data_IF_662238616729
#
_entry.id   IF_662238616729
#
_cell.length_a   1.000
_cell.length_b   1.000
_cell.length_c   1.000
_cell.angle_alpha   90.00
_cell.angle_beta   90.00
_cell.angle_gamma   90.00
#
_symmetry.space_group_name_H-M   'P 1'
#
loop_
_entity.id
_entity.type
_entity.pdbx_description
1 polymer ?
#
# COMPACT_ATOMS: atom_id res chain seq x y z
N UNK A 1 -52.18 5.30 -6.92
CA UNK A 1 -52.73 6.71 -6.21
C UNK A 1 -50.81 6.73 -5.54
N UNK A 2 -50.88 8.15 -5.49
CA UNK A 2 -49.58 8.46 -4.78
C UNK A 2 -48.60 8.33 -4.11
N UNK A 3 -47.39 8.14 -4.22
CA UNK A 3 -46.60 9.16 -3.29
C UNK A 3 -45.28 9.78 -4.02
N UNK A 4 -45.07 10.22 -4.70
CA UNK A 4 -44.02 11.03 -4.94
C UNK A 4 -42.88 11.76 -4.40
N UNK A 5 -41.77 11.42 -4.13
CA UNK A 5 -40.36 12.63 -4.12
C UNK A 5 -39.39 11.09 -3.27
N UNK A 6 -37.92 11.51 -3.62
CA UNK A 6 -37.42 11.00 -2.44
C UNK A 6 -37.32 12.62 -1.90
N UNK A 7 -37.08 12.38 -0.19
CA UNK A 7 -36.95 13.34 0.22
C UNK A 7 -35.22 13.71 -0.06
N UNK A 8 -35.64 15.39 -0.08
CA UNK A 8 -33.81 15.60 -0.04
C UNK A 8 -33.30 15.38 1.32
N UNK A 9 -32.60 14.35 1.74
CA UNK A 9 -31.64 14.43 2.93
C UNK A 9 -31.22 15.51 2.96
N UNK A 10 -30.84 16.83 3.54
CA UNK A 10 -30.15 17.05 3.88
C UNK A 10 -29.05 16.94 4.98
N UNK A 11 -28.01 17.24 4.79
CA UNK A 11 -27.13 16.40 5.88
C UNK A 11 -25.79 18.10 6.30
N UNK A 12 -25.56 18.14 7.54
CA UNK A 12 -24.85 19.04 7.93
C UNK A 12 -23.80 18.65 8.69
N UNK A 13 -22.35 19.41 8.82
CA UNK A 13 -21.35 18.86 9.43
C UNK A 13 -21.56 20.05 10.80
N UNK A 14 -21.56 18.91 11.78
CA UNK A 14 -21.31 19.54 12.91
C UNK A 14 -20.19 19.13 14.06
N UNK A 15 -19.39 20.28 15.00
CA UNK A 15 -18.76 20.10 15.40
C UNK A 15 -18.86 20.02 17.11
N UNK A 16 -18.75 19.33 17.75
CA UNK A 16 -18.89 19.75 19.27
C UNK A 16 -18.06 18.94 20.46
N UNK A 17 -17.78 19.32 21.54
CA UNK A 17 -17.45 18.59 22.50
C UNK A 17 -18.00 17.44 23.26
N UNK A 18 -17.93 16.15 23.07
CA UNK A 18 -18.73 15.17 23.95
C UNK A 18 -19.46 15.27 25.01
N UNK A 19 -18.66 16.22 26.29
CA UNK A 19 -19.57 16.30 27.32
C UNK A 19 -20.16 17.43 27.38
N UNK A 20 -20.92 18.25 26.16
CA UNK A 20 -21.38 18.96 25.96
C UNK A 20 -22.15 19.34 25.20
N UNK A 21 -22.47 18.54 23.96
CA UNK A 21 -23.16 18.44 22.77
C UNK A 21 -24.65 18.94 22.66
N UNK A 22 -25.12 20.22 23.02
CA UNK A 22 -26.15 20.89 23.32
C UNK A 22 -26.36 21.52 21.78
N UNK A 23 -27.15 21.87 21.35
CA UNK A 23 -28.11 22.43 20.41
C UNK A 23 -27.06 24.02 20.50
N UNK A 24 -27.09 24.49 21.70
CA UNK A 24 -26.70 26.15 21.45
C UNK A 24 -25.30 25.76 21.68
N UNK A 25 -24.58 24.58 21.29
CA UNK A 25 -22.79 24.21 21.76
C UNK A 25 -22.82 23.96 20.24
N UNK A 26 -23.56 23.34 19.20
CA UNK A 26 -22.77 23.14 17.93
C UNK A 26 -22.47 23.84 16.87
N UNK A 27 -20.96 23.50 16.87
CA UNK A 27 -19.83 24.22 16.27
C UNK A 27 -20.92 23.93 14.94
N UNK A 28 -21.00 24.98 13.45
CA UNK A 28 -21.48 24.64 12.44
C UNK A 28 -20.14 25.20 11.17
N UNK A 29 -19.13 24.31 11.42
CA UNK A 29 -17.67 25.26 10.49
C UNK A 29 -18.21 25.24 9.04
N UNK A 30 -19.18 24.20 8.33
CA UNK A 30 -19.65 25.04 6.96
C UNK A 30 -20.55 25.45 7.18
N UNK A 31 -21.18 26.45 6.32
CA UNK A 31 -22.25 27.21 6.75
C UNK A 31 -23.66 26.54 5.94
N UNK A 32 -23.52 25.70 4.68
CA UNK A 32 -23.83 25.34 4.27
C UNK A 32 -24.97 23.78 4.88
N UNK A 33 -25.30 22.53 3.40
CA UNK A 33 -25.67 21.58 3.76
C UNK A 33 -24.88 20.76 2.63
N UNK A 34 -23.89 19.45 2.96
CA UNK A 34 -23.44 19.01 2.56
C UNK A 34 -23.84 17.63 2.00
N UNK A 35 -22.99 17.12 0.65
CA UNK A 35 -23.79 15.62 0.33
C UNK A 35 -23.83 14.39 1.26
N UNK A 36 -24.74 13.89 1.90
CA UNK A 36 -24.64 12.62 2.55
C UNK A 36 -23.32 11.53 2.26
N UNK A 37 -23.04 11.48 3.84
CA UNK A 37 -21.77 10.37 3.52
C UNK A 37 -20.29 10.78 2.99
N UNK A 38 -20.46 12.06 2.73
CA UNK A 38 -19.46 13.15 2.40
C UNK A 38 -17.68 13.44 3.38
N UNK A 39 -18.37 13.66 4.27
CA UNK A 39 -17.39 13.84 5.40
C UNK A 39 -15.93 13.07 5.38
N UNK A 40 -15.28 13.45 5.07
CA UNK A 40 -13.87 12.74 5.47
C UNK A 40 -12.94 13.01 5.93
N UNK A 41 -12.34 12.90 7.12
CA UNK A 41 -11.52 13.29 8.47
C UNK A 41 -10.27 12.27 8.57
N UNK A 42 -8.95 12.93 8.01
CA UNK A 42 -7.88 11.92 7.81
C UNK A 42 -6.70 13.34 8.33
N UNK A 43 -5.58 12.46 8.81
CA UNK A 43 -5.05 13.31 10.10
C UNK A 43 -5.31 14.92 10.48
N UNK A 44 -4.57 15.56 9.86
CA UNK A 44 -5.34 17.27 9.89
C UNK A 44 -6.06 17.46 8.91
N UNK A 45 -6.69 16.66 8.04
CA UNK A 45 -7.35 17.64 6.93
C UNK A 45 -9.16 16.88 7.66
N UNK A 46 -10.03 17.82 7.07
CA UNK A 46 -11.45 17.36 6.25
C UNK A 46 -11.93 18.01 5.50
N UNK A 47 -12.52 16.80 4.28
CA UNK A 47 -13.10 16.64 3.23
C UNK A 47 -14.55 17.02 3.09
N UNK A 48 -15.45 17.30 2.59
CA UNK A 48 -16.94 17.45 1.86
C UNK A 48 -17.19 17.78 0.75
N UNK A 49 -18.12 16.98 0.40
CA UNK A 49 -18.60 17.24 -1.02
C UNK A 49 -20.07 17.99 -0.74
N UNK A 50 -20.22 18.99 -1.55
CA UNK A 50 -21.30 19.66 -2.22
C UNK A 50 -21.79 19.42 -3.42
N UNK A 51 -23.18 19.08 -3.81
CA UNK A 51 -23.69 19.46 -5.04
C UNK A 51 -24.18 20.54 -5.28
N UNK A 52 -23.79 21.61 -6.24
CA UNK A 52 -24.76 22.72 -6.57
C UNK A 52 -24.93 23.01 -8.17
N UNK A 53 -25.97 22.78 -8.51
CA UNK A 53 -26.75 23.23 -9.63
C UNK A 53 -26.06 21.80 -10.17
N UNK A 54 -26.22 20.94 -9.78
CA UNK A 54 -25.66 19.06 -10.30
C UNK A 54 -24.34 19.38 -10.43
N UNK A 55 -23.70 19.84 -10.02
CA UNK A 55 -22.23 19.81 -9.88
C UNK A 55 -21.44 20.07 -8.67
N UNK A 56 -20.58 18.48 -8.80
CA UNK A 56 -20.00 18.62 -7.23
C UNK A 56 -19.24 19.36 -7.27
N UNK A 57 -18.92 20.00 -5.36
CA UNK A 57 -17.72 21.03 -5.32
C UNK A 57 -17.09 20.48 -4.21
N UNK A 58 -15.66 20.26 -3.86
CA UNK A 58 -15.13 19.63 -3.56
C UNK A 58 -14.49 20.60 -2.40
N UNK A 59 -14.58 20.51 -0.82
CA UNK A 59 -14.11 21.48 -0.28
C UNK A 59 -12.93 20.60 1.25
N UNK A 60 -11.41 21.62 1.36
CA UNK A 60 -11.14 20.89 2.40
C UNK A 60 -11.18 21.91 3.32
N UNK A 61 -10.66 21.55 5.02
CA UNK A 61 -10.06 22.33 6.22
C UNK A 61 -8.72 21.67 6.33
N UNK A 62 -7.99 22.33 6.87
CA UNK A 62 -6.41 22.07 7.43
C UNK A 62 -6.51 22.42 8.33
N UNK A 63 -6.34 21.69 9.44
CA UNK A 63 -5.90 22.00 11.16
C UNK A 63 -7.60 22.59 11.40
N UNK A 64 -8.68 21.80 11.00
CA UNK A 64 -9.69 22.75 11.35
C UNK A 64 -10.09 24.06 11.14
N UNK A 65 -9.43 24.48 10.05
CA UNK A 65 -9.56 25.75 9.72
C UNK A 65 -10.90 26.01 8.90
N UNK A 66 -11.39 27.45 8.75
CA UNK A 66 -12.39 27.53 7.32
C UNK A 66 -12.33 26.58 6.11
N UNK A 67 -13.58 26.07 5.68
CA UNK A 67 -13.16 25.30 4.49
C UNK A 67 -13.01 25.67 3.27
N UNK A 68 -12.25 25.55 2.06
CA UNK A 68 -11.97 26.54 1.63
C UNK A 68 -12.10 25.10 0.05
N UNK A 69 -12.58 25.72 -1.24
CA UNK A 69 -12.84 24.61 -2.27
C UNK A 69 -11.65 24.25 -2.93
N UNK A 70 -11.49 23.22 -3.30
CA UNK A 70 -10.11 22.72 -3.79
C UNK A 70 -10.29 23.22 -5.10
N UNK A 71 -8.85 23.64 -5.66
CA UNK A 71 -8.69 23.66 -7.24
C UNK A 71 -8.49 22.52 -7.94
N UNK A 72 -8.93 22.11 -8.94
CA UNK A 72 -8.18 21.25 -9.71
C UNK A 72 -7.95 22.05 -11.15
N UNK A 73 -7.53 21.87 -11.97
CA UNK A 73 -7.18 22.25 -12.62
C UNK A 73 -8.28 22.97 -13.89
N UNK A 74 -8.29 23.87 -14.66
CA UNK A 74 -9.60 24.82 -15.00
C UNK A 74 -10.18 23.71 -16.03
N UNK A 75 -10.02 22.82 -16.82
CA UNK A 75 -10.25 22.28 -18.11
C UNK A 75 -10.72 20.75 -17.17
N UNK A 76 -10.30 20.31 -16.00
CA UNK A 76 -10.78 19.04 -15.44
C UNK A 76 -12.44 19.07 -15.13
N UNK A 77 -13.30 17.76 -15.61
CA UNK A 77 -14.36 17.67 -14.94
C UNK A 77 -14.54 16.71 -14.17
N UNK A 78 -14.29 16.71 -12.76
CA UNK A 78 -14.66 15.54 -11.67
C UNK A 78 -16.13 15.00 -12.41
N UNK A 79 -16.28 13.84 -12.35
CA UNK A 79 -17.32 13.19 -12.14
C UNK A 79 -17.30 12.37 -10.77
N UNK A 80 -15.95 12.17 -10.28
CA UNK A 80 -15.84 11.52 -9.23
C UNK A 80 -14.41 12.02 -8.18
N UNK A 81 -14.33 11.94 -7.14
CA UNK A 81 -13.15 12.41 -6.41
C UNK A 81 -13.31 11.52 -5.12
N UNK A 82 -11.25 10.34 -5.14
CA UNK A 82 -11.67 9.43 -4.10
C UNK A 82 -10.18 10.14 -2.83
N UNK A 83 -9.89 10.88 -1.88
CA UNK A 83 -9.17 11.18 -1.19
C UNK A 83 -8.15 9.97 -0.98
N UNK A 84 -6.80 9.71 -1.21
CA UNK A 84 -6.00 8.38 -1.21
C UNK A 84 -5.28 8.44 0.40
N UNK A 85 -4.49 9.85 0.19
CA UNK A 85 -3.34 9.97 1.07
C UNK A 85 -3.05 11.20 1.94
N UNK A 86 -3.16 11.63 2.64
CA UNK A 86 -2.76 12.47 3.70
C UNK A 86 -1.45 12.95 4.21
N UNK A 87 -0.66 12.11 3.99
CA UNK A 87 0.54 11.75 4.73
C UNK A 87 1.45 13.09 4.63
N UNK A 88 2.47 13.40 5.40
CA UNK A 88 3.40 14.02 5.26
C UNK A 88 2.66 15.75 4.77
N UNK A 89 1.55 16.06 5.21
CA UNK A 89 1.27 17.32 5.11
C UNK A 89 1.07 17.78 3.14
N UNK A 90 0.24 16.94 2.87
CA UNK A 90 0.18 16.88 1.31
C UNK A 90 -0.95 15.65 1.07
N UNK A 91 -1.82 16.20 0.28
CA UNK A 91 -3.35 15.33 0.04
C UNK A 91 -3.13 14.39 -1.64
N UNK A 92 -3.08 13.57 -1.32
CA UNK A 92 -3.35 12.58 -2.65
C UNK A 92 -4.60 12.43 -3.22
N UNK A 93 -5.04 12.77 -3.96
CA UNK A 93 -6.55 12.54 -4.68
C UNK A 93 -6.61 11.80 -5.88
N UNK A 94 -7.69 11.00 -6.09
CA UNK A 94 -7.61 10.14 -7.99
C UNK A 94 -9.23 10.53 -8.28
N UNK A 95 -8.87 11.40 -9.29
CA UNK A 95 -10.10 12.03 -10.12
C UNK A 95 -10.08 11.56 -11.30
N UNK A 96 -11.75 11.03 -11.25
CA UNK A 96 -12.47 10.40 -12.02
C UNK A 96 -13.11 11.50 -13.22
N UNK A 97 -12.21 11.91 -14.24
CA UNK A 97 -13.00 12.83 -15.22
C UNK A 97 -14.22 12.13 -16.13
N UNK A 98 -15.51 13.20 -16.75
CA UNK A 98 -16.39 12.70 -17.30
C UNK A 98 -16.13 11.19 -18.68
N UNK A 99 -15.10 12.22 -19.08
CA UNK A 99 -14.85 11.40 -20.33
C UNK A 99 -14.31 9.89 -19.99
N UNK A 100 -14.10 9.05 -18.62
CA UNK A 100 -13.78 8.37 -18.34
C UNK A 100 -14.17 7.28 -17.83
N UNK A 101 -14.44 6.17 -18.00
CA UNK A 101 -14.89 5.13 -17.33
C UNK A 101 -14.34 3.80 -16.35
N UNK A 102 -12.88 3.86 -16.52
CA UNK A 102 -12.37 2.77 -16.27
C UNK A 102 -11.13 2.90 -15.86
N UNK A 103 -10.56 4.47 -15.75
CA UNK A 103 -9.73 5.19 -15.33
C UNK A 103 -9.46 6.31 -14.62
N UNK A 104 -8.59 6.67 -13.64
CA UNK A 104 -8.48 7.97 -13.03
C UNK A 104 -7.54 8.60 -12.69
N UNK A 105 -7.33 10.01 -12.71
CA UNK A 105 -5.77 10.34 -13.12
C UNK A 105 -5.34 11.37 -11.38
N UNK A 106 -4.72 10.65 -10.94
CA UNK A 106 -3.57 11.16 -9.55
C UNK A 106 -3.40 12.48 -9.92
N UNK A 107 -4.06 13.39 -8.58
CA UNK A 107 -3.70 14.49 -8.02
C UNK A 107 -2.59 15.03 -7.23
N UNK A 108 -2.11 15.59 -6.55
CA UNK A 108 -1.18 16.20 -5.46
C UNK A 108 -1.67 17.55 -4.85
N UNK A 109 -1.36 17.97 -4.09
CA UNK A 109 -1.90 18.79 -3.57
C UNK A 109 -1.09 19.98 -2.49
N UNK A 110 -0.56 20.84 -2.60
CA UNK A 110 0.44 21.82 -1.79
C UNK A 110 -0.48 21.36 -0.29
N UNK A 111 0.66 21.93 0.41
CA UNK A 111 0.61 21.98 2.33
C UNK A 111 -1.02 22.09 2.72
N UNK A 112 -1.46 22.68 2.34
CA UNK A 112 -3.11 23.02 2.52
C UNK A 112 -4.32 22.10 2.13
N UNK A 113 -3.77 21.19 0.55
CA UNK A 113 -5.00 20.43 0.58
C UNK A 113 -5.81 21.39 -0.62
N UNK A 114 -5.41 22.68 -1.31
CA UNK A 114 -6.04 23.47 -1.71
C UNK A 114 -6.32 23.47 -3.56
N UNK A 115 -4.71 23.46 -3.69
CA UNK A 115 -4.01 23.46 -4.89
C UNK A 115 -3.61 22.47 -5.60
N UNK A 116 -4.14 21.74 -6.31
CA UNK A 116 -3.82 20.43 -7.04
C UNK A 116 -2.94 20.12 -7.84
N UNK A 117 -2.41 19.41 -8.55
CA UNK A 117 -1.32 19.66 -9.81
C UNK A 117 -1.57 17.91 -9.84
N UNK A 118 -1.24 17.90 -11.51
CA UNK A 118 -1.33 16.21 -11.82
C UNK A 118 -0.01 15.83 -11.91
N UNK A 119 -0.37 14.22 -10.91
CA UNK A 119 0.86 13.42 -10.59
C UNK A 119 0.78 11.87 -11.91
N UNK A 120 -0.31 11.59 -12.10
CA UNK A 120 -0.18 10.77 -12.85
C UNK A 120 -1.78 10.79 -13.61
N UNK A 121 -1.86 10.06 -14.90
CA UNK A 121 -2.87 9.74 -15.93
C UNK A 121 -3.51 8.32 -15.98
N UNK A 122 -4.34 7.98 -16.06
CA UNK A 122 -4.70 6.87 -16.79
C UNK A 122 -4.57 5.70 -15.88
N UNK A 123 -4.63 5.73 -13.89
CA UNK A 123 -4.37 4.74 -13.45
C UNK A 123 -5.94 4.01 -13.22
N UNK A 124 -5.40 2.52 -13.90
CA UNK A 124 -6.84 1.82 -13.60
C UNK A 124 -7.13 1.99 -12.32
N UNK A 125 -8.96 1.75 -12.40
CA UNK A 125 -9.58 1.10 -11.48
C UNK A 125 -10.38 -0.16 -12.00
N UNK A 126 -11.10 -0.47 -10.47
CA UNK A 126 -11.61 -1.91 -10.80
C UNK A 126 -12.85 -1.67 -9.85
N UNK A 127 -14.08 -2.31 -10.03
CA UNK A 127 -15.21 -2.55 -9.29
C UNK A 127 -14.94 -3.78 -8.20
N UNK A 128 -14.69 -3.32 -7.10
CA UNK A 128 -14.29 -4.34 -5.81
C UNK A 128 -15.56 -4.85 -5.16
N UNK A 129 -15.79 -5.63 -4.41
CA UNK A 129 -16.95 -6.37 -3.61
C UNK A 129 -17.52 -5.13 -3.22
N UNK A 130 -18.86 -5.44 -3.66
CA UNK A 130 -20.20 -4.50 -2.94
C UNK A 130 -20.18 -2.75 -3.55
N UNK A 131 -19.35 -3.28 -4.81
CA UNK A 131 -19.77 -1.72 -6.03
C UNK A 131 -18.40 -0.74 -5.19
N UNK A 132 -17.72 -0.84 -4.25
CA UNK A 132 -16.71 0.40 -3.83
C UNK A 132 -15.57 -0.06 -5.63
N UNK A 133 -15.68 1.50 -5.36
CA UNK A 133 -14.61 1.64 -6.34
C UNK A 133 -12.85 1.60 -5.45
N UNK A 134 -12.17 1.07 -6.09
CA UNK A 134 -10.95 0.28 -6.11
C UNK A 134 -9.71 0.83 -7.37
N UNK A 135 -8.82 2.06 -7.02
CA UNK A 135 -8.26 1.64 -7.65
C UNK A 135 -6.77 1.15 -7.68
N UNK A 136 -6.34 0.76 -8.34
CA UNK A 136 -4.84 0.22 -8.86
C UNK A 136 -3.50 1.27 -8.21
N UNK A 137 -3.36 1.40 -7.00
CA UNK A 137 -2.61 2.37 -6.23
C UNK A 137 -2.02 1.73 -4.98
N UNK A 138 -0.40 1.51 -4.89
CA UNK A 138 -0.55 0.77 -3.51
C UNK A 138 0.46 2.11 -2.87
N UNK A 139 0.33 2.77 -1.92
CA UNK A 139 1.26 3.48 -1.50
C UNK A 139 1.96 1.92 0.36
N UNK A 140 3.68 2.86 -0.26
CA UNK A 140 4.67 1.91 0.25
C UNK A 140 4.66 1.58 1.34
N UNK A 141 4.43 1.10 2.90
CA UNK A 141 4.44 1.07 4.23
C UNK A 141 5.88 1.24 4.71
N UNK A 142 6.54 2.40 5.43
CA UNK A 142 7.90 2.37 5.71
C UNK A 142 8.49 3.07 5.37
N UNK A 143 8.52 3.17 4.08
CA UNK A 143 8.98 4.35 2.57
C UNK A 143 7.90 5.57 2.31
N UNK A 144 7.88 6.57 3.04
CA UNK A 144 6.66 7.85 3.22
C UNK A 144 7.16 8.39 1.48
N UNK A 145 5.82 8.63 0.87
CA UNK A 145 5.86 9.05 -0.62
C UNK A 145 6.34 7.95 -1.90
N UNK A 146 6.46 6.92 -1.09
CA UNK A 146 6.58 6.02 -2.39
C UNK A 146 5.74 5.33 -2.50
N UNK A 147 5.11 5.22 -4.12
CA UNK A 147 3.54 4.62 -4.57
C UNK A 147 3.84 3.89 -5.96
N UNK A 148 3.18 2.80 -6.34
CA UNK A 148 3.35 1.71 -7.20
C UNK A 148 2.07 1.92 -8.14
N UNK A 149 1.62 2.02 -8.88
CA UNK A 149 0.46 2.44 -9.60
C UNK A 149 0.29 1.92 -11.44
N UNK A 150 -0.87 1.13 -11.32
CA UNK A 150 -0.80 0.36 -12.77
C UNK A 150 -1.79 1.27 -13.16
N UNK A 151 -1.31 2.15 -14.25
CA UNK A 151 -1.53 2.77 -15.42
C UNK A 151 -1.90 2.19 -16.85
N UNK A 152 -3.19 2.58 -17.52
CA UNK A 152 -3.20 2.01 -18.35
C UNK A 152 -3.05 3.08 -19.88
N UNK A 153 -2.51 2.72 -20.58
CA UNK A 153 -1.67 3.17 -22.12
C UNK A 153 -2.71 2.81 -23.27
N UNK A 154 -3.66 3.02 -23.91
CA UNK A 154 -4.17 2.63 -24.87
C UNK A 154 -5.13 1.13 -24.47
N UNK A 155 -5.14 -0.01 -24.32
CA UNK A 155 -5.57 -1.55 -24.12
C UNK A 155 -4.30 -2.02 -23.16
N UNK A 156 -3.12 -1.73 -23.11
CA UNK A 156 -2.07 -1.87 -22.16
C UNK A 156 -2.16 -1.54 -20.50
N UNK A 157 -1.87 -2.00 -19.47
CA UNK A 157 -1.32 -2.04 -18.29
C UNK A 157 -0.45 -2.28 -18.01
N UNK A 158 0.27 -1.35 -17.57
CA UNK A 158 1.68 -1.21 -16.89
C UNK A 158 2.02 -0.69 -15.50
N UNK A 159 2.62 -1.24 -14.14
CA UNK A 159 3.10 -0.87 -13.31
C UNK A 159 3.98 0.17 -13.55
N UNK A 160 3.92 1.68 -12.63
CA UNK A 160 4.74 2.02 -12.35
C UNK A 160 5.21 2.67 -10.94
N UNK A 161 6.29 2.61 -10.60
CA UNK A 161 6.57 3.54 -9.64
C UNK A 161 7.30 4.81 -9.55
N UNK A 162 7.18 5.74 -8.16
CA UNK A 162 7.01 6.76 -7.96
C UNK A 162 7.71 7.00 -6.33
N UNK A 163 8.97 7.61 -6.03
CA UNK A 163 9.31 7.88 -4.53
C UNK A 163 9.70 9.15 -4.31
N UNK A 164 8.93 9.95 -5.33
CA UNK A 164 8.62 11.45 -5.07
C UNK A 164 7.54 11.63 -4.82
N UNK A 165 6.19 10.85 -4.32
CA UNK A 165 5.10 11.64 -4.39
C UNK A 165 4.51 11.53 -5.46
N UNK A 166 4.41 10.91 -6.78
CA UNK A 166 4.01 11.37 -7.62
C UNK A 166 4.21 12.26 -8.87
N UNK A 167 5.41 13.04 -8.27
CA UNK A 167 6.52 13.84 -9.40
C UNK A 167 6.66 12.79 -10.99
N UNK A 168 7.65 11.77 -10.57
CA UNK A 168 8.16 11.23 -11.64
C UNK A 168 7.91 9.98 -11.21
N UNK A 169 7.41 9.07 -12.50
CA UNK A 169 7.46 7.66 -12.33
C UNK A 169 7.86 7.08 -13.38
N UNK A 170 8.55 5.92 -12.98
CA UNK A 170 9.40 5.13 -13.64
C UNK A 170 8.37 3.83 -13.86
N UNK A 171 8.89 2.66 -14.94
CA UNK A 171 8.33 1.55 -15.01
C UNK A 171 9.75 0.48 -14.45
N UNK A 172 9.01 -0.39 -14.05
CA UNK A 172 9.60 -1.44 -12.75
C UNK A 172 10.85 -2.38 -14.02
N UNK A 173 11.64 -2.44 -13.44
CA UNK A 173 13.31 -3.10 -13.85
C UNK A 173 12.65 -4.36 -13.46
N UNK A 174 12.89 -5.47 -14.43
CA UNK A 174 13.04 -6.82 -14.40
C UNK A 174 13.79 -7.47 -13.50
N UNK A 175 13.54 -8.48 -13.13
CA UNK A 175 14.76 -9.47 -12.76
C UNK A 175 15.55 -10.04 -13.85
N UNK A 176 16.99 -10.02 -13.40
CA UNK A 176 18.10 -10.17 -14.32
C UNK A 176 18.09 -11.96 -14.49
N UNK A 177 17.22 -12.89 -13.55
CA UNK A 177 17.37 -14.30 -13.48
C UNK A 177 16.27 -14.45 -12.62
N UNK A 178 15.56 -16.19 -13.65
CA UNK A 178 14.38 -16.58 -12.99
C UNK A 178 14.75 -17.32 -11.98
N UNK A 179 14.50 -18.10 -10.78
CA UNK A 179 14.14 -18.50 -10.14
C UNK A 179 15.42 -20.00 -10.42
N UNK A 180 15.36 -19.96 -11.69
CA UNK A 180 16.57 -21.62 -12.02
C UNK A 180 17.98 -20.76 -12.54
N UNK A 181 18.08 -19.86 -12.14
CA UNK A 181 19.07 -18.80 -12.59
C UNK A 181 19.28 -18.47 -14.72
N UNK A 182 18.37 -18.83 -15.03
CA UNK A 182 18.52 -18.53 -16.71
C UNK A 182 18.25 -16.71 -16.61
N UNK A 183 18.86 -16.41 -17.38
CA UNK A 183 19.06 -14.59 -18.03
C UNK A 183 17.53 -14.72 -18.59
N UNK A 184 16.84 -13.56 -17.44
CA UNK A 184 15.59 -13.49 -18.53
C UNK A 184 16.02 -11.54 -19.49
N UNK A 185 15.65 -12.34 -20.74
CA UNK A 185 15.71 -10.92 -21.24
C UNK A 185 14.32 -9.90 -21.55
N UNK A 186 14.62 -8.52 -20.84
CA UNK A 186 13.61 -7.87 -20.29
C UNK A 186 14.05 -6.79 -20.96
N UNK A 187 14.08 -5.59 -21.46
CA UNK A 187 14.48 -4.65 -21.61
C UNK A 187 13.52 -3.50 -21.99
N UNK A 188 13.25 -2.02 -20.68
CA UNK A 188 12.62 -1.00 -20.76
C UNK A 188 12.84 -0.30 -22.39
N UNK A 189 11.72 0.13 -22.88
CA UNK A 189 10.42 0.65 -22.31
C UNK A 189 9.37 -0.67 -22.72
N UNK A 190 9.73 -1.35 -23.67
CA UNK A 190 9.24 -2.20 -24.28
C UNK A 190 8.49 -3.54 -23.41
N UNK A 191 9.63 -3.91 -22.20
CA UNK A 191 9.49 -5.04 -21.38
C UNK A 191 9.67 -4.39 -20.01
N UNK A 192 8.62 -4.22 -18.97
CA UNK A 192 9.16 -4.57 -17.30
C UNK A 192 8.02 -5.30 -16.87
N UNK A 193 8.56 -5.19 -15.40
CA UNK A 193 7.48 -6.18 -14.32
C UNK A 193 6.48 -5.52 -13.80
N UNK A 194 5.36 -6.11 -14.03
CA UNK A 194 4.37 -5.56 -13.68
C UNK A 194 3.62 -6.56 -12.49
N UNK A 195 2.86 -5.47 -11.97
CA UNK A 195 2.74 -6.13 -10.28
C UNK A 195 1.49 -5.56 -9.64
N UNK A 196 0.39 -6.98 -9.16
CA UNK A 196 -1.16 -7.21 -9.18
C UNK A 196 -0.92 -6.12 -7.88
N UNK A 197 -1.74 -5.25 -7.93
CA UNK A 197 -1.71 -4.22 -6.73
C UNK A 197 -2.68 -4.16 -5.29
N UNK A 198 -4.03 -5.10 -5.99
CA UNK A 198 -4.71 -5.16 -5.31
C UNK A 198 -4.38 -5.83 -3.88
N UNK A 199 -4.85 -5.34 -2.67
CA UNK A 199 -4.71 -5.66 -1.44
C UNK A 199 -5.82 -6.41 -1.10
N UNK A 200 -6.15 -7.77 -0.18
CA UNK A 200 -6.82 -8.23 -0.29
C UNK A 200 -7.75 -7.76 1.49
N UNK A 201 -9.11 -7.19 1.40
CA UNK A 201 -9.81 -7.33 2.82
C UNK A 201 -10.27 -8.50 3.60
N UNK A 202 -9.57 -9.48 3.13
CA UNK A 202 -10.04 -10.86 3.77
C UNK A 202 -8.44 -10.41 4.77
N UNK A 203 -8.52 -10.66 6.45
CA UNK A 203 -7.53 -10.33 6.97
C UNK A 203 -6.55 -11.73 7.26
N UNK A 204 -6.95 -12.84 7.00
CA UNK A 204 -7.18 -14.04 6.94
C UNK A 204 -5.48 -14.58 5.49
N UNK A 205 -6.06 -14.22 3.71
CA UNK A 205 -5.13 -13.94 3.20
C UNK A 205 -4.55 -12.89 2.94
N UNK A 206 -2.94 -13.21 2.71
CA UNK A 206 -2.47 -12.42 1.80
C UNK A 206 -3.26 -11.28 0.81
N UNK A 207 -2.71 -10.82 0.72
CA UNK A 207 -3.01 -9.96 -0.77
C UNK A 207 -2.09 -10.66 -1.80
N UNK A 208 -2.16 -9.57 -2.99
CA UNK A 208 -1.34 -9.56 -3.82
C UNK A 208 0.17 -8.82 -3.80
N UNK A 209 -0.14 -7.99 -2.61
CA UNK A 209 0.51 -6.79 -2.49
C UNK A 209 0.69 -7.03 -0.80
N UNK A 210 2.19 -6.70 -0.52
CA UNK A 210 2.44 -6.28 1.18
C UNK A 210 3.46 -5.86 0.98
N UNK A 211 3.57 -4.85 2.16
CA UNK A 211 4.66 -3.88 2.47
C UNK A 211 4.03 -4.13 3.85
N UNK A 212 5.53 -3.44 5.14
CA UNK A 212 4.85 -3.29 6.49
C UNK A 212 6.09 -1.86 6.88
N UNK A 213 5.44 -1.20 7.90
CA UNK A 213 6.28 0.06 7.64
C UNK A 213 7.47 -0.38 9.24
N UNK A 214 7.64 -1.67 9.98
CA UNK A 214 8.53 -2.11 10.54
C UNK A 214 9.82 -2.48 9.78
N UNK A 215 9.29 -3.33 8.46
CA UNK A 215 10.47 -3.73 7.13
C UNK A 215 10.48 -2.87 5.75
N UNK A 216 11.08 -1.43 6.37
CA UNK A 216 11.19 -0.48 5.19
C UNK A 216 11.71 -1.57 3.96
N UNK A 217 11.52 -0.76 2.82
CA UNK A 217 12.31 -1.47 1.28
C UNK A 217 12.06 -2.90 0.61
N UNK A 218 11.19 -3.41 1.96
CA UNK A 218 10.64 -4.83 1.81
C UNK A 218 9.46 -4.89 1.06
N UNK A 219 9.26 -5.48 -0.12
CA UNK A 219 7.98 -5.70 -0.79
C UNK A 219 7.76 -6.76 -1.72
N UNK A 220 6.52 -7.70 -1.20
CA UNK A 220 6.37 -8.75 -1.67
C UNK A 220 5.02 -8.70 -2.91
N UNK A 221 5.16 -8.78 -3.97
CA UNK A 221 4.00 -8.71 -4.81
C UNK A 221 4.02 -10.29 -5.59
N UNK A 222 3.04 -10.36 -6.23
CA UNK A 222 2.65 -11.01 -6.96
C UNK A 222 2.19 -10.41 -8.70
N UNK A 223 2.47 -10.94 -10.06
CA UNK A 223 2.89 -9.99 -10.83
C UNK A 223 3.21 -11.13 -12.38
N UNK A 224 3.78 -10.03 -13.24
CA UNK A 224 4.04 -10.84 -14.20
C UNK A 224 5.13 -10.09 -14.69
N UNK A 225 5.97 -10.94 -15.62
CA UNK A 225 7.21 -9.97 -16.26
C UNK A 225 6.75 -9.99 -17.99
N UNK A 226 6.61 -9.08 -18.77
CA UNK A 226 6.40 -8.98 -20.12
C UNK A 226 6.07 -7.27 -20.90
N UNK A 227 5.25 -7.01 -21.42
CA UNK A 227 5.10 -5.82 -22.32
C UNK A 227 3.44 -4.86 -21.48
N UNK A 228 2.83 -6.31 -20.90
CA UNK A 228 1.80 -5.63 -20.18
C UNK A 228 1.38 -6.49 -19.01
N UNK A 229 0.18 -6.19 -17.74
CA UNK A 229 0.52 -6.51 -17.06
C UNK A 229 -0.47 -8.08 -17.30
N UNK A 230 -0.20 -9.56 -17.19
CA UNK A 230 -0.77 -10.51 -17.29
C UNK A 230 -1.64 -11.47 -15.94
N UNK A 231 -2.93 -11.80 -16.42
CA UNK A 231 -3.94 -12.75 -15.06
C UNK A 231 -3.24 -14.01 -14.97
N UNK A 232 -2.56 -14.74 -16.37
CA UNK A 232 -2.53 -15.98 -16.31
C UNK A 232 -1.39 -16.64 -15.74
N UNK A 233 -0.03 -15.75 -15.88
CA UNK A 233 1.40 -16.09 -15.94
C UNK A 233 2.06 -15.25 -14.33
N UNK A 234 1.04 -15.76 -13.52
CA UNK A 234 1.28 -14.65 -12.25
C UNK A 234 2.16 -15.25 -11.17
N UNK A 235 3.72 -14.75 -10.92
CA UNK A 235 4.80 -15.44 -10.20
C UNK A 235 4.79 -14.12 -8.96
N UNK A 236 5.70 -14.90 -8.21
CA UNK A 236 5.76 -13.79 -6.79
C UNK A 236 7.19 -13.09 -7.14
N UNK A 237 7.12 -12.13 -6.26
CA UNK A 237 8.57 -11.45 -6.95
C UNK A 237 8.62 -10.72 -5.11
N UNK A 238 9.74 -10.24 -5.18
CA UNK A 238 10.41 -9.39 -3.97
C UNK A 238 11.45 -8.54 -4.43
N UNK A 239 11.24 -7.68 -3.85
CA UNK A 239 12.34 -6.32 -3.16
C UNK A 239 12.92 -6.11 -1.97
N UNK A 240 13.88 -6.29 -1.85
CA UNK A 240 14.71 -5.65 -0.74
C UNK A 240 15.20 -3.89 -0.53
N UNK A 241 15.20 -3.64 -1.51
CA UNK A 241 15.94 -2.02 -1.50
C UNK A 241 14.56 -1.19 -2.15
N UNK A 242 13.63 -1.16 -1.92
CA UNK A 242 12.27 -0.54 -2.44
C UNK A 242 11.76 -0.28 -3.87
N UNK A 243 11.98 -1.14 -4.33
CA UNK A 243 11.85 -1.56 -6.02
C UNK A 243 12.71 -1.31 -7.05
N UNK A 244 13.93 -1.10 -6.06
CA UNK A 244 15.00 -0.54 -7.25
C UNK A 244 15.71 -2.44 -8.26
N UNK A 245 15.97 -3.26 -6.66
CA UNK A 245 15.87 -4.34 -7.40
C UNK A 245 14.89 -5.15 -6.84
N UNK A 246 14.72 -6.15 -8.41
CA UNK A 246 13.33 -7.32 -7.86
C UNK A 246 14.08 -8.97 -8.09
N UNK A 247 13.40 -9.20 -7.28
CA UNK A 247 13.98 -11.53 -7.50
C UNK A 247 12.66 -11.89 -7.62
N UNK A 248 12.50 -12.91 -8.30
CA UNK A 248 11.32 -13.78 -8.06
C UNK A 248 11.76 -14.80 -7.26
N UNK A 249 10.39 -14.98 -6.45
CA UNK A 249 10.72 -16.02 -5.30
C UNK A 249 9.82 -17.37 -5.54
N UNK A 250 9.10 -17.83 -6.11
CA UNK A 250 7.81 -18.16 -6.46
C UNK A 250 7.29 -18.15 -7.58
N UNK A 251 6.72 -19.76 -8.15
CA UNK A 251 6.21 -19.24 -9.77
C UNK A 251 4.76 -19.45 -9.49
N UNK A 252 4.20 -19.47 -8.24
CA UNK A 252 2.81 -19.41 -7.47
C UNK A 252 2.63 -18.64 -6.84
N UNK A 253 1.05 -18.42 -6.51
CA UNK A 253 1.25 -17.45 -4.84
C UNK A 253 1.46 -17.72 -4.37
N UNK A 254 1.82 -17.31 -3.17
CA UNK A 254 1.82 -17.48 -1.62
C UNK A 254 1.53 -16.30 -0.55
N UNK A 255 0.95 -17.07 0.64
CA UNK A 255 0.72 -15.77 1.64
C UNK A 255 1.96 -15.48 2.32
N UNK A 256 2.58 -14.03 2.25
CA UNK A 256 3.89 -14.00 3.01
C UNK A 256 3.21 -12.91 4.22
N UNK A 257 3.81 -13.34 5.84
CA UNK A 257 3.41 -13.02 6.95
C UNK A 257 5.18 -12.24 7.00
N UNK A 258 5.84 -11.13 7.69
CA UNK A 258 6.67 -11.03 8.19
C UNK A 258 6.95 -11.28 9.70
N UNK A 259 7.64 -11.53 9.95
CA UNK A 259 7.84 -11.97 11.88
C UNK A 259 8.93 -10.46 12.34
N UNK A 260 8.64 -10.27 13.22
CA UNK A 260 9.58 -9.57 14.05
C UNK A 260 10.31 -8.60 13.06
N UNK A 261 9.50 -7.46 13.21
CA UNK A 261 9.43 -6.54 11.74
C UNK A 261 9.88 -6.53 10.97
N UNK A 262 10.29 -8.31 9.84
CA UNK A 262 10.78 -7.71 8.74
C UNK A 262 11.96 -8.62 9.25
N UNK A 263 12.52 -9.15 10.58
CA UNK A 263 13.72 -10.22 10.43
C UNK A 263 13.51 -11.51 9.75
N UNK A 264 12.65 -12.38 9.53
CA UNK A 264 11.98 -13.17 8.47
C UNK A 264 10.86 -13.13 7.77
N UNK A 265 10.79 -13.77 6.79
CA UNK A 265 9.57 -13.89 5.61
C UNK A 265 9.02 -15.04 6.04
N UNK A 266 7.91 -15.94 6.95
CA UNK A 266 7.25 -16.97 6.22
C UNK A 266 6.32 -16.94 4.82
N UNK A 267 6.63 -17.79 3.93
CA UNK A 267 5.58 -17.86 2.84
C UNK A 267 4.68 -19.34 2.95
N UNK A 268 3.12 -19.14 3.03
CA UNK A 268 2.15 -20.63 3.23
C UNK A 268 1.72 -20.14 1.93
N UNK A 269 1.66 -21.52 0.57
CA UNK A 269 1.19 -21.95 -0.50
C UNK A 269 -0.45 -21.69 -0.33
N UNK A 270 -0.73 -20.94 -1.41
CA UNK A 270 -2.35 -20.19 -1.14
C UNK A 270 -3.14 -21.28 -1.94
N UNK A 271 -3.64 -22.73 -2.32
CA UNK A 271 -4.20 -24.01 -2.46
C UNK A 271 -5.26 -24.51 -2.44
N UNK A 272 -6.32 -25.58 -2.90
CA UNK A 272 -7.60 -26.37 -2.73
C UNK A 272 -6.33 -27.41 -2.03
N UNK A 273 -5.39 -27.69 -2.30
CA UNK A 273 -4.64 -28.60 -2.02
C UNK A 273 -4.07 -29.19 -0.72
N UNK A 274 -4.63 -30.26 0.46
CA UNK A 274 -3.77 -30.18 1.70
C UNK A 274 -2.23 -30.30 1.53
N UNK A 275 -1.55 -29.13 2.61
CA UNK A 275 -0.50 -28.51 2.72
C UNK A 275 0.31 -29.22 4.13
N UNK A 276 1.36 -29.58 4.69
CA UNK A 276 2.64 -29.77 5.65
C UNK A 276 3.46 -29.03 5.57
N UNK A 277 4.01 -27.84 4.29
CA UNK A 277 4.90 -27.12 4.36
C UNK A 277 4.83 -25.84 4.22
N UNK A 278 5.46 -24.78 4.71
CA UNK A 278 5.49 -23.64 4.98
C UNK A 278 7.48 -23.12 4.67
N UNK A 279 7.24 -22.16 3.52
CA UNK A 279 8.62 -21.23 3.58
C UNK A 279 9.52 -20.43 4.60
N UNK A 280 10.24 -20.35 5.04
CA UNK A 280 11.06 -19.71 5.61
C UNK A 280 12.13 -19.09 5.13
N UNK A 281 12.33 -17.86 4.89
CA UNK A 281 13.51 -16.81 4.69
C UNK A 281 13.87 -15.91 5.98
N UNK A 282 15.18 -15.32 6.12
CA UNK A 282 16.07 -14.89 7.09
C UNK A 282 16.91 -13.92 6.62
N UNK A 283 17.25 -13.49 5.56
CA UNK A 283 17.63 -12.81 4.49
C UNK A 283 17.15 -11.78 3.58
N UNK A 284 15.97 -11.17 3.92
CA UNK A 284 14.61 -10.39 2.58
C UNK A 284 14.34 -11.68 1.68
N UNK A 285 14.11 -12.62 1.76
CA UNK A 285 14.04 -13.72 0.34
C UNK A 285 14.96 -13.85 -0.67
N UNK A 286 16.52 -13.53 -0.03
CA UNK A 286 17.14 -14.55 -1.18
C UNK A 286 17.23 -15.63 -0.93
N UNK A 287 17.15 -15.99 0.26
CA UNK A 287 17.33 -17.80 0.17
C UNK A 287 15.83 -18.24 1.40
N UNK A 288 14.97 -19.03 0.69
CA UNK A 288 13.80 -19.54 1.18
C UNK A 288 14.34 -21.25 1.58
N UNK A 289 13.89 -21.23 2.72
CA UNK A 289 14.05 -22.85 3.74
C UNK A 289 13.22 -23.57 3.69
N UNK A 290 12.49 -24.72 2.90
CA UNK A 290 11.57 -25.50 3.27
C UNK A 290 11.17 -26.13 4.89
N UNK A 291 10.35 -26.09 5.59
CA UNK A 291 9.90 -26.60 6.85
C UNK A 291 8.47 -27.28 6.82
N UNK A 292 8.82 -28.41 7.58
CA UNK A 292 7.34 -29.21 8.39
C UNK A 292 6.40 -28.83 9.50
N UNK A 293 5.16 -28.29 9.00
CA UNK A 293 4.71 -27.45 10.06
C UNK A 293 3.71 -28.68 11.11
N UNK A 294 3.33 -29.68 10.50
CA UNK A 294 2.50 -30.49 10.74
C UNK A 294 3.08 -32.30 10.26
N UNK A 295 2.85 -32.97 10.75
CA UNK A 295 3.20 -34.39 10.25
C UNK A 295 1.83 -34.82 8.97
N UNK A 296 0.80 -34.53 9.03
CA UNK A 296 -0.24 -34.59 8.43
C UNK A 296 -0.69 -33.63 7.42
N UNK A 297 -0.69 -33.67 6.27
CA UNK A 297 -1.48 -32.47 5.07
C UNK A 297 -2.54 -32.38 5.61
N UNK A 298 -2.86 -30.76 5.75
CA UNK A 298 -4.02 -29.93 6.21
C UNK A 298 -4.73 -29.15 5.21
N UNK A 299 -6.12 -29.17 4.84
CA UNK A 299 -6.18 -27.89 4.09
C UNK A 299 -6.07 -26.44 5.10
N UNK A 300 -5.55 -25.55 4.42
CA UNK A 300 -5.31 -24.63 5.20
C UNK A 300 -6.48 -23.50 4.42
N UNK A 301 -6.98 -23.01 5.63
CA UNK A 301 -7.88 -21.50 5.35
C UNK A 301 -7.81 -20.33 5.55
N UNK A 302 -6.63 -20.21 6.31
CA UNK A 302 -5.87 -19.42 6.38
C UNK A 302 -4.87 -19.09 7.32
N UNK A 303 -3.89 -17.93 7.67
CA UNK A 303 -2.56 -17.92 8.31
C UNK A 303 -2.84 -16.40 9.50
N UNK A 304 -3.09 -16.65 10.17
CA UNK A 304 -3.03 -14.99 11.64
C UNK A 304 -1.42 -15.39 12.67
N UNK A 305 -0.68 -14.06 12.36
CA UNK A 305 0.48 -13.46 13.12
C UNK A 305 -0.17 -13.03 14.74
N UNK A 306 0.68 -13.30 15.11
CA UNK A 306 0.11 -12.29 16.70
C UNK A 306 0.11 -10.89 16.18
N UNK A 307 -0.86 -9.95 16.66
CA UNK A 307 -0.97 -8.55 16.76
C UNK A 307 0.06 -8.03 17.26
N UNK A 308 1.17 -6.57 16.74
CA UNK A 308 1.98 -6.52 16.97
C UNK A 308 2.79 -6.13 16.39
N UNK A 309 4.54 -5.59 17.12
CA UNK A 309 5.24 -5.14 16.18
C UNK A 309 6.66 -6.84 16.27
N UNK A 310 6.48 -7.13 17.60
CA UNK A 310 7.24 -8.71 17.58
C UNK A 310 6.72 -9.75 17.53
N UNK A 311 5.80 -9.76 16.44
CA UNK A 311 5.33 -10.95 15.82
C UNK A 311 6.11 -12.36 15.38
N UNK A 312 6.45 -13.13 16.70
CA UNK A 312 7.05 -14.52 16.67
C UNK A 312 6.27 -15.68 16.70
N UNK A 313 4.84 -15.30 16.84
CA UNK A 313 3.56 -16.42 16.64
C UNK A 313 3.08 -16.56 15.64
N UNK A 314 2.70 -17.53 14.87
CA UNK A 314 1.95 -18.13 13.86
C UNK A 314 1.27 -19.21 14.24
N UNK A 315 -0.22 -18.68 13.61
CA UNK A 315 -1.60 -19.88 13.89
C UNK A 315 -1.99 -20.00 12.46
N UNK A 316 -1.89 -21.06 12.22
CA UNK A 316 -2.10 -21.92 10.82
C UNK A 316 -3.51 -22.23 10.99
N UNK A 317 -4.86 -21.85 10.44
CA UNK A 317 -6.36 -22.97 10.54
C UNK A 317 -6.51 -23.59 9.16
N UNK A 318 -7.49 -24.68 9.45
CA UNK A 318 -7.65 -25.00 8.25
C UNK A 318 -8.40 -26.44 8.84
N UNK A 319 -8.48 -27.50 8.08
CA UNK A 319 -9.50 -28.98 8.43
C UNK A 319 -8.63 -30.09 7.76
N UNK A 320 -8.71 -31.30 8.15
CA UNK A 320 -7.70 -32.72 7.80
C UNK A 320 -8.67 -32.78 6.41
N UNK A 321 -9.90 -32.76 6.34
CA UNK A 321 -11.12 -33.22 5.72
C UNK A 321 -11.99 -32.20 5.69
N UNK A 322 -12.62 -31.59 4.50
CA UNK A 322 -14.09 -30.80 4.02
C UNK A 322 -15.10 -31.61 5.47
N UNK A 323 -14.95 -32.70 6.21
CA UNK A 323 -16.14 -33.32 6.93
C UNK A 323 -15.64 -33.16 8.20
N UNK A 324 -13.76 -33.01 8.88
CA UNK A 324 -13.73 -32.61 9.70
C UNK A 324 -13.51 -31.80 10.61
N UNK A 325 -13.55 -31.65 12.17
CA UNK A 325 -13.69 -30.23 13.28
C UNK A 325 -12.55 -29.23 12.26
N UNK A 326 -12.28 -28.14 12.82
CA UNK A 326 -11.49 -27.36 12.89
C UNK A 326 -9.94 -27.82 13.51
N UNK A 327 -8.77 -27.70 12.78
CA UNK A 327 -7.53 -27.45 13.26
C UNK A 327 -6.76 -26.34 13.22
N UNK A 328 -5.84 -26.31 14.22
CA UNK A 328 -5.19 -25.04 14.90
C UNK A 328 -3.77 -25.63 15.07
N UNK A 329 -2.81 -24.97 13.96
CA UNK A 329 -1.65 -25.12 14.27
C UNK A 329 -0.88 -24.45 14.93
N UNK A 330 -0.14 -23.73 16.08
CA UNK A 330 0.60 -22.91 16.40
C UNK A 330 2.43 -22.74 16.43
N UNK A 331 2.50 -22.06 15.63
CA UNK A 331 3.86 -22.50 15.24
C UNK A 331 4.67 -21.16 16.05
N UNK A 332 5.93 -21.27 16.81
CA UNK A 332 6.42 -20.11 17.82
C UNK A 332 8.09 -20.15 17.53
N UNK A 333 8.31 -19.23 16.83
CA UNK A 333 9.66 -19.04 16.34
C UNK A 333 10.04 -18.46 17.24
N UNK A 334 10.06 -17.96 18.65
CA UNK A 334 11.35 -17.91 19.71
C UNK A 334 12.36 -18.79 20.32
N UNK A 335 12.39 -19.82 19.55
CA UNK A 335 13.69 -20.90 19.91
C UNK A 335 14.20 -20.65 18.83
N UNK A 336 14.51 -19.81 17.69
CA UNK A 336 15.33 -19.12 16.38
C UNK A 336 15.69 -18.01 16.87
N UNK A 337 15.21 -16.99 17.11
CA UNK A 337 15.02 -15.59 18.50
C UNK A 337 15.48 -15.46 19.43
N UNK A 338 16.55 -16.44 19.89
CA UNK A 338 17.00 -16.81 21.45
C UNK A 338 17.27 -15.63 22.02
N UNK A 339 17.42 -14.49 21.37
CA UNK A 339 18.48 -13.07 22.14
C UNK A 339 18.10 -11.88 21.33
N UNK A 340 17.90 -10.74 22.38
CA UNK A 340 17.67 -9.62 22.00
C UNK A 340 19.42 -9.51 20.67
N UNK A 341 18.71 -8.69 19.97
CA UNK A 341 19.57 -7.85 19.05
C UNK A 341 20.38 -6.34 19.54
N UNK A 342 21.64 -6.30 19.41
CA UNK A 342 22.37 -5.47 19.19
C UNK A 342 22.94 -4.66 18.76
N UNK A 343 23.75 -3.49 19.33
CA UNK A 343 23.86 -2.52 17.67
C UNK A 343 24.71 -3.28 16.25
N UNK A 344 25.55 -4.52 17.03
CA UNK A 344 26.49 -4.91 16.00
C UNK A 344 25.50 -5.98 15.26
N UNK A 345 24.60 -6.23 15.42
CA UNK A 345 23.41 -7.39 14.71
C UNK A 345 22.54 -6.58 13.25
N UNK A 346 22.90 -4.95 13.20
CA UNK A 346 22.22 -4.04 12.09
C UNK A 346 23.64 -3.39 11.22
N UNK A 347 22.91 -3.14 9.95
CA UNK A 347 23.27 -2.70 8.67
C UNK A 347 22.84 -1.62 8.37
N UNK A 348 23.35 -0.58 8.15
CA UNK A 348 22.68 0.72 7.79
C UNK A 348 22.53 0.63 5.77
N UNK A 349 21.44 1.09 5.59
CA UNK A 349 20.59 1.12 4.14
C UNK A 349 20.11 2.39 3.95
N UNK A 350 20.82 2.88 2.71
CA UNK A 350 20.54 4.18 2.28
C UNK A 350 19.54 3.79 1.19
N UNK A 351 18.24 4.22 1.32
CA UNK A 351 17.67 4.73 0.39
C UNK A 351 17.59 5.51 -0.94
N UNK A 352 17.58 5.10 -2.25
CA UNK A 352 17.62 5.82 -3.53
C UNK A 352 16.62 5.32 -4.39
N UNK A 353 17.23 6.35 -5.89
CA UNK A 353 16.17 5.88 -6.43
C UNK A 353 17.28 5.91 -7.67
N UNK A 354 17.54 4.60 -8.42
CA UNK A 354 18.37 4.25 -9.42
C UNK A 354 19.61 4.91 -9.09
N UNK A 355 19.96 5.39 -8.07
CA UNK A 355 21.28 5.72 -7.48
C UNK A 355 21.37 7.17 -6.84
N UNK A 356 20.63 8.02 -7.15
CA UNK A 356 20.15 9.48 -6.64
C UNK A 356 20.00 8.83 -4.99
N UNK A 357 20.47 9.54 -3.96
CA UNK A 357 20.05 9.03 -2.59
C UNK A 357 19.21 10.60 -1.71
N UNK A 358 19.62 11.45 -2.50
CA UNK A 358 18.41 12.61 -2.25
C UNK A 358 16.95 12.24 -2.45
N UNK A 359 16.37 11.73 -1.82
CA UNK A 359 14.72 11.87 -1.69
C UNK A 359 14.05 13.42 -1.12
N UNK A 360 13.24 13.68 -2.32
CA UNK A 360 12.53 15.10 -1.60
C UNK A 360 13.50 16.22 -0.34
N UNK A 361 14.59 16.00 -0.95
CA UNK A 361 15.28 17.09 -0.36
C UNK A 361 16.01 16.31 0.84
N UNK A 362 15.82 15.20 1.16
CA UNK A 362 16.46 14.33 2.22
C UNK A 362 17.10 13.21 2.18
N UNK A 363 18.06 12.32 2.00
CA UNK A 363 18.80 11.23 2.25
C UNK A 363 18.15 10.50 3.80
N UNK A 364 17.65 9.45 3.17
CA UNK A 364 16.75 8.92 3.92
C UNK A 364 17.76 7.42 4.50
N UNK A 365 18.08 7.06 5.66
CA UNK A 365 18.99 6.27 6.67
C UNK A 365 18.36 5.30 7.42
N UNK A 366 18.32 3.79 7.02
CA UNK A 366 17.76 3.09 7.61
C UNK A 366 18.34 2.15 8.38
N UNK A 367 18.41 1.73 9.32
CA UNK A 367 18.75 0.76 9.54
C UNK A 367 18.04 -0.69 9.35
N UNK A 368 18.75 -1.92 9.07
CA UNK A 368 18.07 -3.19 8.69
C UNK A 368 18.67 -4.24 9.51
N UNK A 369 18.23 -5.71 10.05
CA UNK A 369 19.01 -6.87 10.36
C UNK A 369 19.90 -7.03 9.43
N UNK A 370 21.01 -7.57 9.62
CA UNK A 370 22.23 -8.60 8.82
C UNK A 370 21.49 -9.73 9.02
N UNK A 371 21.92 -9.90 7.36
CA UNK A 371 20.73 -11.74 7.39
C UNK A 371 21.49 -12.94 7.99
N UNK A 372 22.70 -12.61 9.03
CA UNK A 372 23.47 -13.25 9.55
C UNK A 372 22.74 -13.35 11.19
N UNK A 373 22.03 -12.72 11.54
CA UNK A 373 21.27 -12.11 12.43
C UNK A 373 20.12 -12.94 12.94
N UNK A 374 19.79 -13.96 14.21
CA UNK A 374 18.95 -14.40 14.66
C UNK A 374 18.72 -13.75 16.08
N UNK A 375 17.96 -13.00 16.23
CA UNK A 375 17.74 -12.26 17.14
C UNK A 375 16.26 -11.12 17.32
N UNK A 376 15.83 -11.07 18.15
CA UNK A 376 14.53 -10.06 18.74
C UNK A 376 14.91 -8.78 18.52
N UNK A 377 14.26 -7.80 17.48
CA UNK A 377 14.29 -6.74 17.25
C UNK A 377 13.62 -5.70 18.43
N UNK A 378 12.96 -5.96 19.31
CA UNK A 378 12.36 -5.16 20.33
C UNK A 378 11.45 -4.12 19.75
N UNK A 379 10.90 -3.69 21.07
CA UNK A 379 9.47 -2.55 21.05
C UNK A 379 10.63 -1.23 20.65
N UNK A 380 11.37 -0.95 21.10
CA UNK A 380 11.93 0.39 21.17
C UNK A 380 12.71 0.59 19.79
N UNK A 381 12.69 0.03 18.93
CA UNK A 381 13.82 0.06 17.40
C UNK A 381 12.45 1.06 16.93
N UNK A 382 13.54 1.86 16.34
CA UNK A 382 13.17 3.00 15.49
C UNK A 382 13.88 3.21 14.56
N UNK A 383 13.15 1.94 13.21
CA UNK A 383 13.47 1.74 11.78
C UNK A 383 13.93 3.07 10.99
N UNK A 384 13.75 4.01 11.41
CA UNK A 384 14.29 5.11 10.86
C UNK A 384 15.78 5.62 11.65
N UNK A 385 16.59 6.25 11.20
CA UNK A 385 17.74 6.46 12.42
C UNK A 385 18.54 7.76 12.23
N UNK A 386 18.34 8.35 10.86
CA UNK A 386 18.42 9.57 10.46
C UNK A 386 18.32 10.03 9.62
N UNK A 387 18.13 11.71 8.93
CA UNK A 387 17.51 12.17 7.74
C UNK A 387 18.97 13.00 7.44
N UNK A 388 19.68 13.08 6.44
CA UNK A 388 20.32 14.53 6.46
C UNK A 388 19.84 14.99 5.23
N UNK A 389 19.75 16.62 5.27
CA UNK A 389 18.99 17.46 4.46
C UNK A 389 20.14 17.33 3.21
N UNK A 390 19.62 17.35 1.97
CA UNK A 390 20.33 17.62 0.68
C UNK A 390 20.55 19.70 0.49
N UNK A 391 21.02 19.85 -0.33
CA UNK A 391 20.69 20.72 -1.12
C UNK A 391 19.61 20.69 -1.91
N UNK A 392 18.81 21.41 -2.22
CA UNK A 392 17.54 21.35 -3.32
C UNK A 392 17.84 21.98 -4.79
N UNK A 393 17.46 21.38 -5.66
CA UNK A 393 17.76 20.60 -6.75
C UNK A 393 16.37 20.78 -7.85
N UNK A 394 16.66 21.44 -8.73
CA UNK A 394 15.44 21.66 -10.14
C UNK A 394 14.17 20.76 -9.83
N UNK A 395 14.58 19.30 -9.34
CA UNK A 395 13.47 18.25 -8.93
C UNK A 395 12.83 18.35 -8.11
N UNK A 396 13.06 19.23 -6.86
CA UNK A 396 12.95 19.87 -5.95
C UNK A 396 11.59 20.45 -6.01
N UNK A 397 11.58 21.36 -6.46
CA UNK A 397 10.31 22.36 -7.46
C UNK A 397 9.13 21.95 -8.21
N UNK A 398 8.07 22.42 -7.88
CA UNK A 398 6.77 21.97 -8.41
C UNK A 398 7.28 22.60 -9.78
N UNK A 399 6.19 23.05 -10.84
CA UNK A 399 6.19 23.48 -12.18
C UNK A 399 5.35 24.95 -12.21
#
# INVERSE_FOLDING_TARGET
MNLYGPADVESQYVTCKVQNCTEANKGKPFPGYIDPNSLVVQDEYAFVQVTTGGRPVYYVSYKRDAFTPMKLPKYTFPKDLHVISTDENRVVAAVQEWNQNDTYNLYVSDTRGVLFTLALENVMSSMGPEGNVMIDLYEVAGVKGMFLANKKLDNQVKTYITYNKGRDWNLLQAPATDLRGHSIHCVLPYCSLHLHLHVSDYPYSSGNIASKDSAPGIIVASGSIGAELSMTNVTMFITSDAGNTWSQIFDEEYSVLYLDQGGALVAIRHTPLPIRHLWLSFDEGRHWNKYSFTSSPIFVDGVLGEPGEETLIMTIFGHVSHRSEWQLVKIDFRSIFNRRCTEADYQTWHLHNQGEPCLMGVKRIYRKLKPTARCVMGKDYSVTMTSESCDCTESDFEW
#
